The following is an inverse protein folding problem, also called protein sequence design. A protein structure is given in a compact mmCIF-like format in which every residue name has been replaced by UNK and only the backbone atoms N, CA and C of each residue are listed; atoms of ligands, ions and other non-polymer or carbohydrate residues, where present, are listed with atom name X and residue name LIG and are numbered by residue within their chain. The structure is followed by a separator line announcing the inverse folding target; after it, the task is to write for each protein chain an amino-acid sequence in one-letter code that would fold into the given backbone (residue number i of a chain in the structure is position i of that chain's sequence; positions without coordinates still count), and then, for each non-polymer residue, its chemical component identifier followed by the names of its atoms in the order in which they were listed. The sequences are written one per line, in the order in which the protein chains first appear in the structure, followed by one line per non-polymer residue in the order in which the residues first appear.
data_IF_565047720347
#
_entry.id   IF_565047720347
#
_cell.length_a   1.000
_cell.length_b   1.000
_cell.length_c   1.000
_cell.angle_alpha   90.00
_cell.angle_beta   90.00
_cell.angle_gamma   90.00
#
_symmetry.space_group_name_H-M   'P 1'
#
loop_
_entity.id
_entity.type
_entity.pdbx_description
1 polymer ?
#
# COMPACT_ATOMS: atom_id res chain seq x y z
N UNK A 1 -5.38 34.73 -48.36
CA UNK A 1 -6.65 34.16 -47.47
C UNK A 1 -7.54 34.70 -46.24
N UNK A 2 -8.29 34.17 -46.55
CA UNK A 2 -9.37 35.12 -45.96
C UNK A 2 -9.90 35.11 -44.38
N UNK A 3 -9.86 36.26 -43.79
CA UNK A 3 -9.51 35.94 -42.30
C UNK A 3 -10.74 35.57 -41.71
N UNK A 4 -11.90 35.73 -42.47
CA UNK A 4 -13.19 34.99 -42.02
C UNK A 4 -13.36 33.02 -41.90
N UNK A 5 -12.77 32.94 -42.52
CA UNK A 5 -12.67 31.69 -42.78
C UNK A 5 -11.80 31.23 -41.90
N UNK A 6 -10.32 31.56 -41.38
CA UNK A 6 -9.64 31.33 -40.33
C UNK A 6 -10.13 31.24 -38.84
N UNK A 7 -10.92 32.26 -38.79
CA UNK A 7 -11.77 32.68 -37.17
C UNK A 7 -12.92 31.50 -37.44
N UNK A 8 -13.71 31.39 -38.50
CA UNK A 8 -14.31 30.42 -38.44
C UNK A 8 -14.04 28.79 -38.09
N UNK A 9 -12.74 28.37 -38.79
CA UNK A 9 -12.30 26.89 -38.37
C UNK A 9 -11.64 27.31 -37.43
N UNK A 10 -10.75 28.02 -36.51
CA UNK A 10 -10.37 27.94 -34.71
C UNK A 10 -11.77 27.97 -34.11
N UNK A 11 -12.55 28.89 -34.25
CA UNK A 11 -14.06 28.65 -33.59
C UNK A 11 -14.49 27.34 -33.43
N UNK A 12 -14.95 26.77 -34.89
CA UNK A 12 -15.50 25.78 -34.90
C UNK A 12 -14.83 24.35 -34.03
N UNK A 13 -13.15 24.72 -34.34
CA UNK A 13 -12.18 23.86 -33.48
C UNK A 13 -12.02 23.64 -31.60
N UNK A 14 -12.20 25.22 -31.82
CA UNK A 14 -11.94 25.48 -30.31
C UNK A 14 -13.79 24.49 -29.78
N UNK A 15 -14.67 24.77 -30.40
CA UNK A 15 -16.16 24.32 -30.04
C UNK A 15 -16.11 22.84 -29.89
N UNK A 16 -15.23 21.84 -30.97
CA UNK A 16 -15.44 20.36 -30.86
C UNK A 16 -14.57 20.43 -29.54
N UNK A 17 -13.17 20.50 -29.56
CA UNK A 17 -12.13 20.34 -28.06
C UNK A 17 -12.86 20.63 -27.06
N UNK A 18 -13.90 21.51 -27.06
CA UNK A 18 -14.69 21.55 -25.50
C UNK A 18 -15.70 20.60 -25.93
N UNK A 19 -16.61 20.06 -26.71
CA UNK A 19 -17.73 19.26 -26.67
C UNK A 19 -16.74 18.13 -26.26
N UNK A 20 -15.38 17.58 -26.82
CA UNK A 20 -14.49 16.22 -26.18
C UNK A 20 -14.26 16.56 -25.15
N UNK A 21 -13.84 17.93 -24.34
CA UNK A 21 -13.29 17.77 -23.14
C UNK A 21 -14.73 17.43 -22.60
N UNK A 22 -15.90 17.72 -22.62
CA UNK A 22 -16.48 18.07 -21.54
C UNK A 22 -16.96 16.26 -21.76
N UNK A 23 -16.91 15.30 -22.89
CA UNK A 23 -17.61 14.41 -22.52
C UNK A 23 -16.79 13.40 -22.22
N UNK A 24 -15.12 13.70 -21.86
CA UNK A 24 -14.21 13.23 -21.46
C UNK A 24 -14.46 13.42 -19.85
N UNK A 25 -15.21 14.56 -19.09
CA UNK A 25 -15.47 15.14 -18.12
C UNK A 25 -16.08 13.79 -17.58
N UNK A 26 -17.68 13.53 -18.45
CA UNK A 26 -18.62 13.16 -18.11
C UNK A 26 -18.44 11.87 -18.17
N UNK A 27 -17.54 11.30 -19.05
CA UNK A 27 -17.12 9.71 -18.78
C UNK A 27 -16.00 9.00 -17.53
N UNK A 28 -15.54 10.27 -17.26
CA UNK A 28 -14.81 10.25 -15.88
C UNK A 28 -15.56 10.48 -15.12
N UNK A 29 -16.50 11.28 -14.85
CA UNK A 29 -17.68 11.05 -13.38
C UNK A 29 -18.17 9.74 -13.61
N UNK A 30 -18.48 9.05 -14.57
CA UNK A 30 -19.47 8.25 -14.49
C UNK A 30 -18.52 7.12 -14.62
N UNK A 31 -17.52 6.86 -15.70
CA UNK A 31 -16.65 5.42 -14.53
C UNK A 31 -15.94 5.75 -12.56
N UNK A 32 -15.88 7.21 -12.62
CA UNK A 32 -15.74 7.46 -10.93
C UNK A 32 -16.70 7.06 -10.00
N UNK A 33 -18.14 7.01 -11.07
CA UNK A 33 -19.10 7.02 -9.56
C UNK A 33 -19.40 5.70 -9.49
N UNK A 34 -19.14 4.78 -10.87
CA UNK A 34 -19.65 3.27 -11.16
C UNK A 34 -19.09 2.26 -10.41
N UNK A 35 -17.72 2.55 -10.12
CA UNK A 35 -16.09 1.98 -9.58
C UNK A 35 -15.99 1.21 -10.63
N UNK A 36 -16.41 1.31 -11.73
CA UNK A 36 -15.88 0.45 -13.58
C UNK A 36 -14.60 1.31 -12.85
N UNK A 37 -13.62 0.13 -12.65
CA UNK A 37 -11.85 -0.38 -13.58
C UNK A 37 -11.51 -0.50 -14.80
N UNK A 38 -12.02 0.34 -15.81
CA UNK A 38 -12.07 0.04 -17.26
C UNK A 38 -10.48 0.04 -17.70
N UNK A 39 -10.17 0.74 -16.87
CA UNK A 39 -8.29 0.83 -16.69
C UNK A 39 -7.67 0.08 -15.82
N UNK A 40 -6.43 -0.62 -16.31
CA UNK A 40 -5.45 -1.08 -15.54
C UNK A 40 -4.87 0.11 -15.06
N UNK A 41 -4.04 0.03 -13.24
CA UNK A 41 -3.42 0.75 -13.03
C UNK A 41 -2.37 1.80 -13.46
N UNK A 42 -1.71 0.77 -14.04
CA UNK A 42 -0.83 1.47 -15.00
C UNK A 42 -0.67 2.54 -16.03
N UNK A 43 -2.45 2.46 -16.64
CA UNK A 43 -2.67 3.42 -17.65
C UNK A 43 -3.76 4.78 -16.84
N UNK A 44 -3.83 4.12 -15.61
CA UNK A 44 -5.11 5.13 -15.26
C UNK A 44 -3.67 6.43 -14.53
N UNK A 45 -2.53 6.53 -14.03
CA UNK A 45 -2.11 7.74 -13.93
C UNK A 45 -1.59 8.24 -15.29
N UNK A 46 -1.68 7.49 -16.34
CA UNK A 46 -1.02 8.41 -17.76
C UNK A 46 -2.15 9.20 -18.28
N UNK A 47 -3.16 8.15 -18.49
CA UNK A 47 -4.86 8.96 -19.39
C UNK A 47 -5.26 9.76 -18.39
N UNK A 48 -5.62 9.75 -16.49
CA UNK A 48 -5.28 10.96 -15.82
C UNK A 48 -4.96 12.10 -15.88
N UNK A 49 -2.93 12.03 -16.44
CA UNK A 49 -2.59 13.14 -16.09
C UNK A 49 -2.51 13.90 -17.97
N UNK A 50 -2.99 13.16 -18.67
CA UNK A 50 -3.00 13.41 -20.20
C UNK A 50 -4.90 14.41 -20.02
N UNK A 51 -5.56 13.57 -19.43
CA UNK A 51 -6.89 14.33 -19.28
C UNK A 51 -6.93 15.96 -18.87
N UNK A 52 -6.21 15.62 -17.81
CA UNK A 52 -5.76 16.91 -16.98
C UNK A 52 -5.29 17.92 -17.95
N UNK A 53 -4.03 17.67 -18.62
CA UNK A 53 -3.00 18.59 -19.17
C UNK A 53 -4.08 18.86 -20.20
N UNK A 54 -4.76 17.66 -20.91
CA UNK A 54 -5.56 18.24 -22.30
C UNK A 54 -7.06 18.95 -21.72
N UNK A 55 -7.76 18.67 -20.66
CA UNK A 55 -8.58 20.09 -20.15
C UNK A 55 -7.91 21.81 -20.08
N UNK A 56 -6.78 21.60 -19.56
CA UNK A 56 -6.34 22.82 -19.20
C UNK A 56 -5.98 23.42 -20.59
N UNK A 57 -5.54 22.62 -21.57
CA UNK A 57 -4.94 22.64 -23.10
C UNK A 57 -6.33 23.24 -23.64
N UNK A 58 -7.43 22.65 -23.71
CA UNK A 58 -8.76 22.75 -24.04
C UNK A 58 -9.47 24.24 -23.62
N UNK A 59 -8.86 24.22 -22.13
CA UNK A 59 -9.64 25.36 -21.76
C UNK A 59 -9.00 26.94 -22.21
N UNK A 60 -7.31 26.94 -22.52
CA UNK A 60 -6.75 27.85 -22.74
C UNK A 60 -7.24 28.01 -24.04
N UNK A 61 -7.19 27.26 -25.10
CA UNK A 61 -7.58 27.29 -26.58
C UNK A 61 -8.96 28.10 -26.53
N UNK A 62 -10.20 27.79 -25.50
CA UNK A 62 -11.36 28.31 -25.56
C UNK A 62 -11.13 29.86 -25.11
N UNK A 63 -10.51 30.30 -24.02
CA UNK A 63 -9.96 31.24 -23.67
C UNK A 63 -9.60 32.47 -24.84
N UNK A 64 -8.52 31.80 -25.37
CA UNK A 64 -7.78 32.26 -26.64
C UNK A 64 -8.55 32.41 -28.08
N UNK A 65 -9.20 31.58 -28.12
CA UNK A 65 -10.58 31.62 -29.19
C UNK A 65 -11.83 32.36 -28.68
N UNK A 66 -11.87 32.81 -27.82
CA UNK A 66 -12.82 34.06 -27.18
C UNK A 66 -12.26 35.57 -27.23
N UNK A 67 -10.91 35.61 -26.79
CA UNK A 67 -10.14 36.78 -26.30
C UNK A 67 -9.98 37.07 -28.15
N UNK A 68 -9.69 36.25 -29.06
CA UNK A 68 -9.66 36.62 -30.50
C UNK A 68 -11.06 36.84 -31.43
N UNK A 69 -11.92 36.06 -30.87
CA UNK A 69 -12.97 36.67 -31.48
C UNK A 69 -13.45 38.06 -31.05
N UNK A 70 -13.42 38.52 -29.47
CA UNK A 70 -14.25 39.61 -29.05
C UNK A 70 -12.90 40.66 -29.95
N UNK A 71 -11.87 40.05 -29.80
CA UNK A 71 -10.29 41.50 -30.25
C UNK A 71 -11.01 41.77 -32.19
N UNK A 72 -11.46 40.84 -32.94
CA UNK A 72 -11.71 40.76 -34.21
C UNK A 72 -13.22 41.54 -34.36
N UNK A 73 -14.03 41.09 -33.27
CA UNK A 73 -15.31 41.85 -33.49
C UNK A 73 -15.24 43.43 -32.90
N UNK A 74 -14.43 43.83 -32.26
CA UNK A 74 -13.67 44.60 -31.34
C UNK A 74 -13.42 45.93 -33.05
N UNK A 75 -12.22 45.30 -33.31
CA UNK A 75 -11.81 45.75 -34.87
C UNK A 75 -12.72 45.67 -36.30
N UNK A 76 -13.62 45.00 -36.14
CA UNK A 76 -14.99 44.80 -36.70
C UNK A 76 -15.63 46.02 -37.20
N UNK A 77 -15.65 46.08 -35.42
CA UNK A 77 -16.66 47.45 -35.24
C UNK A 77 -15.77 49.16 -35.60
N UNK A 78 -14.73 48.64 -35.17
CA UNK A 78 -13.81 50.18 -35.22
C UNK A 78 -13.59 50.37 -36.41
N UNK A 79 -13.53 49.71 -37.62
CA UNK A 79 -13.04 49.56 -38.65
C UNK A 79 -14.33 50.29 -39.80
N UNK A 80 -15.59 49.72 -39.62
CA UNK A 80 -16.95 50.20 -39.42
C UNK A 80 -17.43 51.42 -39.79
N UNK A 81 -16.66 51.54 -38.17
CA UNK A 81 -17.33 53.21 -37.70
C UNK A 81 -16.26 54.32 -37.81
N UNK A 82 -15.36 54.35 -38.05
CA UNK A 82 -14.11 55.47 -38.39
C UNK A 82 -13.99 56.23 -36.74
N UNK A 83 -14.43 55.79 -35.49
CA UNK A 83 -14.95 56.68 -34.11
C UNK A 83 -13.30 56.71 -33.66
N UNK A 84 -12.98 57.62 -33.15
CA UNK A 84 -12.20 58.28 -32.62
C UNK A 84 -11.93 57.61 -31.24
N UNK A 85 -10.95 57.07 -30.32
CA UNK A 85 -10.94 56.17 -29.19
C UNK A 85 -12.08 56.43 -27.91
N UNK A 86 -12.75 55.82 -28.07
CA UNK A 86 -13.78 55.34 -26.99
C UNK A 86 -13.83 54.65 -25.62
N UNK A 87 -13.63 55.49 -24.37
CA UNK A 87 -13.18 54.70 -23.26
C UNK A 87 -14.31 53.60 -22.90
N UNK A 88 -13.87 52.49 -22.69
CA UNK A 88 -14.96 50.79 -22.39
C UNK A 88 -16.07 51.67 -21.60
N UNK A 89 -17.08 51.33 -21.80
CA UNK A 89 -18.71 51.88 -21.84
C UNK A 89 -18.41 50.74 -20.17
N UNK A 90 -18.96 51.73 -18.90
CA UNK A 90 -18.94 50.95 -17.33
C UNK A 90 -19.68 49.38 -17.35
N UNK A 91 -20.60 49.72 -18.28
CA UNK A 91 -21.72 48.22 -18.64
C UNK A 91 -20.96 46.96 -19.06
N UNK A 92 -19.98 47.31 -19.63
CA UNK A 92 -19.42 45.99 -20.43
C UNK A 92 -18.37 45.64 -19.20
N UNK A 93 -17.18 46.80 -18.97
CA UNK A 93 -16.85 46.42 -17.29
C UNK A 93 -17.38 45.28 -16.54
N UNK A 94 -18.38 45.83 -15.95
CA UNK A 94 -18.88 44.83 -15.31
C UNK A 94 -19.92 43.62 -15.63
N UNK A 95 -20.02 43.08 -16.71
CA UNK A 95 -20.71 42.72 -17.02
C UNK A 95 -19.47 41.12 -17.55
N UNK A 96 -18.20 41.74 -17.73
CA UNK A 96 -16.60 41.07 -18.09
C UNK A 96 -15.55 40.58 -16.70
N UNK A 97 -16.28 41.52 -15.40
CA UNK A 97 -16.03 41.10 -14.17
C UNK A 97 -16.64 40.43 -13.67
N UNK A 98 -18.07 39.67 -13.57
CA UNK A 98 -18.69 39.15 -13.26
C UNK A 98 -19.02 37.84 -13.60
N UNK A 99 -18.20 37.47 -15.63
CA UNK A 99 -18.01 36.31 -16.04
C UNK A 99 -16.44 36.10 -15.46
N UNK A 100 -16.05 37.09 -14.98
CA UNK A 100 -14.58 36.11 -14.45
C UNK A 100 -14.41 35.52 -13.15
N UNK A 101 -15.46 36.25 -12.28
CA UNK A 101 -15.70 36.29 -10.47
C UNK A 101 -16.37 34.97 -11.11
N UNK A 102 -17.27 34.66 -11.65
CA UNK A 102 -17.75 33.61 -12.11
C UNK A 102 -16.86 32.08 -12.43
N UNK A 103 -16.26 32.18 -13.41
CA UNK A 103 -15.09 31.50 -13.79
C UNK A 103 -14.51 31.32 -12.35
N UNK A 104 -13.84 32.25 -12.09
CA UNK A 104 -12.87 31.88 -10.60
C UNK A 104 -13.66 30.88 -9.84
N UNK A 105 -14.80 31.68 -9.38
CA UNK A 105 -15.33 30.54 -8.40
C UNK A 105 -15.65 29.08 -8.60
N UNK A 106 -16.08 28.71 -10.54
CA UNK A 106 -16.39 27.57 -10.34
C UNK A 106 -14.95 26.45 -10.94
N UNK A 107 -13.80 27.20 -11.33
CA UNK A 107 -12.37 26.43 -11.01
C UNK A 107 -12.75 26.25 -8.93
N UNK A 108 -12.71 27.11 -8.18
CA UNK A 108 -12.60 26.74 -6.77
C UNK A 108 -13.41 25.91 -6.39
N UNK A 109 -14.58 25.52 -6.93
CA UNK A 109 -15.52 24.86 -6.68
C UNK A 109 -15.09 23.02 -7.17
N UNK A 110 -14.20 23.21 -8.42
CA UNK A 110 -13.79 21.88 -8.66
C UNK A 110 -12.73 21.48 -8.33
N UNK A 111 -11.91 22.50 -7.60
CA UNK A 111 -10.91 21.95 -7.18
C UNK A 111 -10.99 21.61 -5.62
N UNK A 112 -12.13 22.68 -4.84
CA UNK A 112 -12.98 21.74 -3.95
C UNK A 112 -13.33 20.42 -3.79
N UNK A 113 -14.03 20.35 -5.03
CA UNK A 113 -14.95 19.29 -5.09
C UNK A 113 -13.57 17.93 -5.21
N UNK A 114 -12.57 18.52 -5.73
CA UNK A 114 -11.63 17.05 -6.18
C UNK A 114 -10.43 16.69 -4.65
N UNK A 115 -10.45 17.99 -4.00
CA UNK A 115 -10.27 17.50 -2.50
C UNK A 115 -10.77 16.74 -1.61
N UNK A 116 -12.08 16.74 -1.43
CA UNK A 116 -12.58 16.50 -0.70
C UNK A 116 -13.13 14.67 -1.26
N UNK A 117 -12.80 14.65 -2.75
CA UNK A 117 -13.25 13.20 -3.12
C UNK A 117 -12.21 11.98 -3.15
N UNK A 118 -10.50 13.00 -2.69
CA UNK A 118 -9.43 12.50 -2.65
C UNK A 118 -8.85 11.75 -1.50
N UNK A 119 -10.32 12.72 -0.32
CA UNK A 119 -10.08 12.52 1.10
C UNK A 119 -10.73 11.32 1.71
N UNK A 120 -12.16 11.46 1.04
CA UNK A 120 -12.90 10.00 1.13
C UNK A 120 -12.26 9.15 0.75
N UNK A 121 -11.50 9.19 -0.64
CA UNK A 121 -10.62 7.78 -1.55
C UNK A 121 -9.54 7.63 -0.36
N UNK A 122 -9.12 8.35 0.65
CA UNK A 122 -8.28 8.10 1.62
C UNK A 122 -8.49 7.26 2.90
N UNK A 123 -9.82 7.97 3.27
CA UNK A 123 -10.32 7.04 4.45
C UNK A 123 -10.79 5.83 3.61
N UNK A 124 -11.21 5.54 2.45
CA UNK A 124 -12.11 4.34 2.39
C UNK A 124 -10.79 3.19 1.97
N UNK A 125 -9.62 3.45 1.33
CA UNK A 125 -8.56 2.84 1.26
C UNK A 125 -7.96 2.67 2.33
N UNK A 126 -7.93 3.38 3.30
CA UNK A 126 -7.22 3.16 4.37
C UNK A 126 -8.12 1.91 5.41
N UNK A 127 -9.64 1.80 5.24
CA UNK A 127 -10.08 1.41 5.97
C UNK A 127 -10.00 -0.03 5.31
N UNK A 128 -10.21 -0.41 4.26
CA UNK A 128 -10.17 -1.39 3.26
C UNK A 128 -8.66 -2.19 3.74
N UNK A 129 -7.54 -1.77 4.09
CA UNK A 129 -6.34 -2.25 4.26
C UNK A 129 -6.48 -2.42 5.94
N UNK A 130 -7.28 -1.83 6.77
CA UNK A 130 -7.20 -2.14 8.46
C UNK A 130 -8.23 -3.23 8.27
N UNK A 131 -9.18 -3.36 7.07
CA UNK A 131 -10.09 -4.47 7.65
C UNK A 131 -9.50 -6.30 6.68
N UNK A 132 -7.94 -5.32 6.00
CA UNK A 132 -7.64 -6.76 5.69
C UNK A 132 -6.54 -7.14 6.30
N UNK A 133 -5.82 -6.03 7.09
CA UNK A 133 -4.92 -6.58 8.05
C UNK A 133 -5.26 -6.83 9.52
N UNK A 134 -6.39 -7.10 9.71
CA UNK A 134 -7.75 -7.62 11.18
C UNK A 134 -7.70 -8.90 10.41
N UNK A 135 -8.06 -9.35 9.30
CA UNK A 135 -8.26 -10.23 8.75
C UNK A 135 -7.17 -11.19 8.86
N UNK A 136 -6.35 -10.71 7.85
CA UNK A 136 -4.94 -11.75 7.84
C UNK A 136 -4.63 -11.91 9.36
N UNK A 137 -4.43 -10.88 10.01
CA UNK A 137 -4.15 -10.64 11.22
C UNK A 137 -4.71 -12.16 12.13
N UNK A 138 -6.24 -12.61 12.11
CA UNK A 138 -7.04 -13.07 12.56
C UNK A 138 -6.50 -14.93 12.04
N UNK A 139 -6.53 -15.04 10.94
CA UNK A 139 -6.00 -15.74 9.89
C UNK A 139 -4.90 -16.63 10.54
N UNK A 140 -3.86 -15.60 10.91
CA UNK A 140 -2.80 -16.16 11.22
C UNK A 140 -2.77 -16.68 12.54
N UNK A 141 -3.15 -16.33 13.49
CA UNK A 141 -3.68 -17.15 14.98
C UNK A 141 -4.68 -18.45 14.57
N UNK A 142 -4.81 -18.24 13.91
CA UNK A 142 -5.77 -19.80 13.82
C UNK A 142 -4.41 -20.67 12.83
N UNK A 143 -4.06 -19.93 11.82
CA UNK A 143 -2.68 -20.57 11.31
C UNK A 143 -1.98 -21.21 12.56
N UNK A 144 -1.47 -20.44 13.30
CA UNK A 144 -0.36 -20.63 14.00
C UNK A 144 -0.64 -21.90 15.84
N UNK A 145 -1.89 -22.17 15.19
CA UNK A 145 -1.78 -22.92 16.54
C UNK A 145 -2.27 -24.36 15.44
N UNK A 146 -2.57 -25.00 14.30
CA UNK A 146 -2.32 -26.15 13.98
C UNK A 146 -0.89 -25.85 13.43
N UNK A 147 -0.27 -25.09 12.84
CA UNK A 147 1.46 -25.55 13.11
C UNK A 147 1.99 -26.00 14.51
N UNK A 148 1.68 -25.39 15.28
CA UNK A 148 2.39 -26.00 16.85
C UNK A 148 2.32 -27.24 16.70
N UNK A 149 0.89 -27.69 16.28
CA UNK A 149 0.85 -29.07 16.47
C UNK A 149 1.48 -30.06 15.25
N UNK A 150 1.87 -29.49 14.28
CA UNK A 150 2.49 -30.15 12.90
C UNK A 150 3.90 -30.55 13.56
N UNK A 151 4.92 -30.57 15.17
CA UNK A 151 5.69 -30.20 15.15
C UNK A 151 5.69 -32.04 15.69
N UNK A 152 6.27 -32.50 15.18
CA UNK A 152 6.63 -34.08 15.77
C UNK A 152 7.37 -34.11 16.45
N UNK A 153 7.61 -35.35 17.92
CA UNK A 153 8.22 -35.88 18.89
C UNK A 153 9.34 -35.97 18.43
N UNK A 154 9.99 -36.37 17.70
CA UNK A 154 11.20 -36.22 17.28
C UNK A 154 12.12 -34.91 16.39
N UNK A 155 11.35 -34.30 16.13
CA UNK A 155 11.80 -32.93 15.46
C UNK A 155 11.98 -32.03 17.12
N UNK A 156 10.78 -32.11 18.39
CA UNK A 156 10.79 -31.49 19.35
C UNK A 156 11.93 -31.18 20.02
N UNK A 157 12.41 -33.00 20.05
CA UNK A 157 13.60 -33.77 20.70
C UNK A 157 15.02 -33.08 20.23
N UNK A 158 14.83 -32.85 18.87
CA UNK A 158 16.16 -32.57 18.21
C UNK A 158 16.15 -31.17 18.34
N UNK A 159 15.02 -30.23 18.58
CA UNK A 159 15.16 -28.79 18.97
C UNK A 159 15.78 -28.76 20.23
N UNK A 160 15.15 -29.47 21.50
CA UNK A 160 15.40 -28.85 23.00
C UNK A 160 17.04 -29.54 22.84
N UNK A 161 17.42 -30.85 22.23
CA UNK A 161 18.44 -30.99 22.27
C UNK A 161 20.26 -30.45 21.72
N UNK A 162 19.44 -29.31 20.82
CA UNK A 162 20.31 -28.75 19.57
C UNK A 162 21.14 -29.36 18.82
N UNK A 163 20.59 -30.90 18.39
CA UNK A 163 21.03 -31.61 17.59
C UNK A 163 19.95 -31.98 16.29
N UNK A 164 19.39 -30.96 15.57
CA UNK A 164 18.74 -31.04 13.97
C UNK A 164 19.38 -31.65 12.77
N UNK A 165 21.06 -31.32 12.99
CA UNK A 165 21.62 -31.88 11.72
C UNK A 165 21.85 -33.39 12.39
N UNK A 166 22.52 -33.66 13.61
CA UNK A 166 23.03 -35.14 13.72
C UNK A 166 21.88 -35.88 13.58
N UNK A 167 20.70 -35.64 14.62
CA UNK A 167 19.50 -36.67 14.11
C UNK A 167 18.66 -36.57 12.95
N UNK A 168 19.58 -35.66 12.15
CA UNK A 168 18.74 -35.96 10.48
C UNK A 168 17.69 -35.31 10.37
N UNK A 169 17.09 -34.21 11.44
CA UNK A 169 16.12 -33.83 11.25
C UNK A 169 16.01 -32.32 10.43
N UNK A 170 16.50 -32.20 9.59
CA UNK A 170 16.90 -31.20 8.91
C UNK A 170 15.71 -31.25 7.98
N UNK A 171 15.81 -32.22 6.80
CA UNK A 171 14.95 -32.51 6.10
C UNK A 171 13.18 -32.39 6.29
N UNK A 172 13.28 -33.00 7.86
CA UNK A 172 11.37 -32.95 8.32
C UNK A 172 11.21 -31.27 8.55
N UNK A 173 12.43 -30.45 8.80
CA UNK A 173 12.05 -29.20 9.56
C UNK A 173 12.17 -28.17 7.68
N UNK A 174 12.87 -28.65 7.09
CA UNK A 174 12.70 -28.15 5.65
C UNK A 174 11.71 -28.27 4.91
N UNK A 175 10.36 -29.13 5.00
CA UNK A 175 9.38 -30.08 4.85
C UNK A 175 8.36 -29.21 5.55
N UNK A 176 8.54 -29.09 6.97
CA UNK A 176 7.92 -27.77 7.36
C UNK A 176 7.69 -26.61 7.43
N UNK A 177 8.73 -25.91 7.31
CA UNK A 177 8.80 -24.84 6.43
C UNK A 177 7.65 -24.75 4.83
N UNK A 178 8.19 -25.82 4.47
CA UNK A 178 7.75 -25.49 2.70
C UNK A 178 6.32 -25.69 3.07
N UNK A 179 5.85 -26.69 4.03
CA UNK A 179 4.02 -27.09 3.98
C UNK A 179 3.66 -25.87 4.72
N UNK A 180 3.93 -25.35 5.75
CA UNK A 180 3.37 -24.28 6.07
C UNK A 180 3.09 -22.83 4.96
N UNK A 181 4.26 -22.45 4.37
CA UNK A 181 4.25 -21.67 3.31
C UNK A 181 3.10 -21.97 2.04
N UNK A 182 3.23 -23.07 2.17
CA UNK A 182 2.49 -23.41 0.73
C UNK A 182 0.61 -23.98 1.23
N UNK A 183 0.47 -24.27 2.75
CA UNK A 183 -0.30 -24.98 2.86
C UNK A 183 -2.01 -24.24 3.50
N UNK A 184 -1.20 -22.89 4.16
CA UNK A 184 -1.65 -22.14 4.80
C UNK A 184 -2.09 -20.02 3.85
N UNK A 185 -3.15 -20.08 4.21
CA UNK A 185 -3.24 -18.64 3.68
C UNK A 185 -2.33 -17.58 3.58
N UNK A 186 -2.01 -16.71 2.80
CA UNK A 186 -1.14 -15.51 2.55
C UNK A 186 0.09 -15.95 3.20
N UNK A 187 0.52 -17.34 2.65
CA UNK A 187 2.06 -17.89 2.49
C UNK A 187 2.82 -17.48 3.41
N UNK A 188 2.50 -17.45 4.98
CA UNK A 188 3.41 -17.36 5.81
C UNK A 188 4.23 -17.77 6.05
N UNK A 189 5.58 -16.85 6.22
CA UNK A 189 7.52 -17.26 6.70
C UNK A 189 7.27 -17.81 7.69
N UNK A 190 7.66 -19.11 8.55
CA UNK A 190 7.78 -19.55 10.04
C UNK A 190 8.91 -18.99 10.43
N UNK A 191 9.15 -18.60 11.18
CA UNK A 191 10.72 -18.46 11.86
C UNK A 191 10.56 -19.26 13.64
N UNK A 192 11.62 -20.22 13.82
CA UNK A 192 11.93 -20.57 14.95
C UNK A 192 13.04 -19.94 15.61
N UNK A 193 12.70 -19.51 16.83
CA UNK A 193 13.95 -19.19 17.85
C UNK A 193 14.00 -20.13 18.89
N UNK A 194 15.14 -20.59 19.42
CA UNK A 194 15.90 -21.33 19.82
C UNK A 194 17.15 -21.24 21.14
N UNK A 195 16.99 -21.66 22.31
CA UNK A 195 18.11 -21.21 23.14
C UNK A 195 19.44 -21.78 22.34
N UNK A 196 20.31 -21.06 22.34
CA UNK A 196 21.52 -21.47 21.11
C UNK A 196 22.71 -22.17 22.91
N UNK A 197 23.28 -23.39 21.82
CA UNK A 197 23.91 -23.82 22.60
C UNK A 197 25.51 -23.49 23.15
N UNK A 198 25.86 -22.46 21.88
CA UNK A 198 27.49 -21.89 21.80
C UNK A 198 27.28 -20.29 22.54
N UNK A 199 28.17 -20.32 23.92
CA UNK A 199 28.61 -18.93 24.15
C UNK A 199 29.50 -18.19 23.25
N UNK A 200 29.44 -17.03 22.72
CA UNK A 200 28.36 -15.85 23.53
C UNK A 200 26.86 -15.77 23.28
N UNK A 201 26.53 -16.55 22.78
CA UNK A 201 24.77 -15.93 21.81
C UNK A 201 24.16 -16.53 23.19
N UNK A 202 22.93 -16.16 22.70
CA UNK A 202 21.93 -16.43 23.59
C UNK A 202 20.60 -17.39 23.01
N UNK A 203 20.56 -16.90 21.38
CA UNK A 203 19.44 -17.44 21.28
C UNK A 203 20.20 -17.42 19.20
N UNK A 204 18.96 -18.47 18.91
CA UNK A 204 19.38 -19.00 17.42
C UNK A 204 18.06 -18.99 16.80
N UNK A 205 17.90 -18.16 15.68
CA UNK A 205 17.14 -18.13 14.59
C UNK A 205 17.27 -18.82 13.47
N UNK A 206 16.27 -20.06 13.22
CA UNK A 206 16.35 -20.83 12.30
C UNK A 206 15.11 -20.44 11.56
N UNK A 207 14.77 -20.51 10.27
CA UNK A 207 14.10 -20.63 8.90
C UNK A 207 14.35 -21.06 7.66
N UNK A 208 13.52 -21.08 7.28
CA UNK A 208 13.93 -21.88 5.60
C UNK A 208 15.67 -21.62 5.15
N UNK A 209 15.86 -20.46 4.68
CA UNK A 209 17.42 -19.62 4.69
C UNK A 209 18.25 -20.65 5.20
N UNK A 210 17.98 -20.46 6.77
CA UNK A 210 19.06 -21.20 7.57
C UNK A 210 19.32 -22.50 7.30
N UNK A 211 18.52 -23.36 6.43
CA UNK A 211 19.11 -24.91 6.10
C UNK A 211 19.10 -25.05 4.48
N UNK A 212 20.58 -25.18 4.47
CA UNK A 212 20.98 -25.42 2.95
C UNK A 212 21.72 -26.52 2.57
N UNK A 213 21.43 -26.89 1.27
CA UNK A 213 22.67 -27.88 0.64
C UNK A 213 24.04 -27.88 0.25
N UNK A 214 25.18 -28.40 1.05
CA UNK A 214 26.25 -28.40 0.43
C UNK A 214 26.18 -29.00 -0.99
N UNK A 215 27.45 -29.21 -1.52
CA UNK A 215 27.99 -29.60 -2.67
C UNK A 215 27.33 -30.36 -3.15
N UNK A 216 27.44 -31.59 -2.06
CA UNK A 216 27.07 -33.22 -1.99
C UNK A 216 25.73 -32.82 -1.88
N UNK A 217 25.07 -32.23 -1.64
CA UNK A 217 23.84 -32.49 -1.61
C UNK A 217 23.05 -32.83 -0.36
N UNK A 218 23.98 -32.59 1.16
CA UNK A 218 23.73 -32.71 2.45
C UNK A 218 23.25 -31.56 3.07
N UNK A 219 22.15 -31.60 3.58
CA UNK A 219 21.73 -30.31 4.41
C UNK A 219 22.18 -30.03 5.61
N UNK A 220 22.65 -28.80 5.62
CA UNK A 220 23.67 -28.09 6.91
C UNK A 220 22.53 -26.78 7.11
N UNK A 221 22.64 -26.82 8.51
CA UNK A 221 22.14 -25.84 9.45
C UNK A 221 23.24 -24.88 9.51
N UNK A 222 22.89 -23.36 9.14
CA UNK A 222 23.61 -21.92 9.38
C UNK A 222 22.41 -21.13 9.93
N UNK A 223 21.85 -21.17 11.30
CA UNK A 223 20.65 -20.26 11.84
C UNK A 223 21.80 -18.79 12.04
N UNK A 224 20.54 -17.79 12.35
CA UNK A 224 21.06 -16.60 12.71
C UNK A 224 21.15 -16.22 14.29
N UNK A 225 22.18 -16.15 14.54
CA UNK A 225 22.72 -16.22 16.19
C UNK A 225 22.94 -14.65 16.54
N UNK A 226 22.40 -14.55 17.66
CA UNK A 226 21.41 -13.45 18.58
C UNK A 226 22.54 -13.39 19.95
N UNK A 227 23.16 -12.56 19.99
CA UNK A 227 23.86 -12.71 21.60
C UNK A 227 23.39 -11.86 22.65
N UNK A 228 22.21 -10.66 21.57
CA UNK A 228 21.44 -9.88 22.47
C UNK A 228 20.26 -9.32 21.17
N UNK A 229 18.91 -8.61 21.48
CA UNK A 229 18.68 -8.09 20.58
C UNK A 229 18.55 -6.50 20.62
N UNK A 230 18.35 -5.73 19.51
CA UNK A 230 18.90 -4.64 19.17
C UNK A 230 17.38 -3.92 20.49
N UNK A 231 16.08 -4.21 20.15
CA UNK A 231 15.12 -4.07 20.69
C UNK A 231 15.28 -4.12 22.05
N UNK A 232 15.58 -3.98 23.22
CA UNK A 232 14.62 -3.99 24.70
C UNK A 232 13.59 -4.85 24.69
N UNK A 233 12.21 -3.84 23.94
CA UNK A 233 11.11 -4.74 24.54
C UNK A 233 10.86 -5.97 23.46
N UNK A 234 11.74 -5.96 22.25
CA UNK A 234 11.85 -7.78 21.66
C UNK A 234 12.74 -8.66 22.62
N UNK A 235 13.75 -8.41 23.42
CA UNK A 235 14.34 -9.12 24.30
C UNK A 235 13.31 -9.39 25.61
N UNK A 236 12.35 -8.70 25.81
CA UNK A 236 11.39 -8.83 27.16
C UNK A 236 10.29 -9.92 26.58
N UNK A 237 10.03 -9.47 25.69
CA UNK A 237 8.94 -10.50 25.12
C UNK A 237 9.61 -12.02 24.64
N UNK A 238 10.94 -11.69 23.74
CA UNK A 238 11.04 -13.43 23.72
C UNK A 238 11.49 -14.10 24.83
N UNK A 239 11.64 -13.35 25.90
CA UNK A 239 11.99 -13.71 27.37
C UNK A 239 10.72 -14.20 28.42
N UNK A 240 9.82 -13.41 27.77
CA UNK A 240 8.40 -13.59 28.52
C UNK A 240 7.72 -15.06 27.84
N UNK A 241 7.98 -15.36 26.33
CA UNK A 241 7.29 -16.15 25.92
C UNK A 241 7.87 -17.52 26.08
N UNK A 242 9.83 -17.30 26.58
CA UNK A 242 10.17 -18.33 27.15
C UNK A 242 9.81 -18.93 27.97
N UNK A 243 9.63 -18.05 29.28
CA UNK A 243 9.23 -18.12 30.21
C UNK A 243 7.40 -18.88 30.81
N UNK A 244 6.51 -18.70 29.09
CA UNK A 244 5.79 -19.35 29.33
C UNK A 244 4.32 -18.73 29.20
N UNK A 245 4.90 -17.34 29.24
CA UNK A 245 4.28 -16.17 29.43
C UNK A 245 3.80 -15.31 27.96
N UNK A 246 2.68 -14.71 28.13
CA UNK A 246 2.05 -13.65 27.00
C UNK A 246 2.30 -12.48 27.44
N UNK A 247 3.35 -11.28 26.76
CA UNK A 247 3.36 -10.02 26.73
C UNK A 247 2.61 -9.49 25.69
N UNK A 248 1.32 -8.44 25.64
CA UNK A 248 0.52 -8.05 24.74
C UNK A 248 1.59 -6.74 24.34
N UNK A 249 1.79 -6.67 23.12
CA UNK A 249 2.36 -5.60 22.83
C UNK A 249 1.54 -3.95 22.59
N UNK A 250 2.00 -2.90 23.01
CA UNK A 250 1.17 -1.65 22.86
C UNK A 250 1.38 -1.06 22.09
N UNK A 251 2.79 -1.08 21.50
CA UNK A 251 3.31 0.12 20.71
C UNK A 251 3.72 -0.57 19.36
N UNK A 252 4.10 -0.36 18.53
CA UNK A 252 5.05 -1.24 17.25
C UNK A 252 6.08 -1.69 17.56
N UNK A 253 6.50 -2.66 17.05
CA UNK A 253 7.56 -3.17 17.28
C UNK A 253 8.15 -3.45 15.83
N UNK A 254 9.07 -3.51 15.23
CA UNK A 254 9.86 -3.95 13.98
C UNK A 254 10.96 -4.32 14.76
N UNK A 255 11.20 -5.49 15.56
CA UNK A 255 11.78 -6.49 15.50
C UNK A 255 12.62 -7.13 14.69
N UNK A 256 13.36 -7.91 14.91
CA UNK A 256 14.21 -9.13 13.98
C UNK A 256 13.34 -10.31 13.95
N UNK A 257 12.69 -10.73 15.11
CA UNK A 257 11.97 -11.94 15.05
C UNK A 257 10.44 -11.48 15.51
N UNK A 258 10.20 -10.49 16.33
CA UNK A 258 8.76 -10.05 16.34
C UNK A 258 8.73 -9.11 15.64
N UNK A 259 8.23 -9.41 14.66
CA UNK A 259 7.29 -7.75 14.12
C UNK A 259 6.08 -7.58 14.54
N UNK A 260 5.40 -6.70 15.10
CA UNK A 260 3.90 -6.49 14.83
C UNK A 260 3.33 -5.76 14.01
N UNK A 261 4.02 -4.65 13.12
CA UNK A 261 3.52 -3.93 11.74
C UNK A 261 3.30 -4.66 10.13
N UNK A 262 3.18 -5.95 10.67
CA UNK A 262 2.70 -6.99 9.57
C UNK A 262 1.93 -7.93 10.44
N UNK A 263 1.01 -8.52 9.57
CA UNK A 263 -0.13 -9.41 10.21
C UNK A 263 1.34 -10.50 10.68
N UNK A 264 1.03 -11.20 12.00
CA UNK A 264 1.99 -12.00 12.23
C UNK A 264 1.56 -12.81 13.42
N UNK A 265 2.07 -13.99 14.23
CA UNK A 265 1.66 -14.76 15.39
C UNK A 265 2.55 -15.38 15.28
N UNK A 266 2.61 -15.50 16.77
CA UNK A 266 3.93 -16.05 17.75
C UNK A 266 3.11 -17.14 18.48
N UNK A 267 3.87 -18.66 18.92
CA UNK A 267 3.63 -19.39 19.88
C UNK A 267 4.86 -19.97 20.54
N UNK A 268 4.64 -21.27 21.33
CA UNK A 268 5.93 -21.84 22.03
C UNK A 268 5.74 -23.12 21.36
N UNK A 269 6.84 -24.17 21.51
CA UNK A 269 7.02 -25.48 21.23
C UNK A 269 7.38 -25.88 22.90
N UNK A 270 6.58 -26.73 23.63
CA UNK A 270 6.56 -27.38 24.79
C UNK A 270 6.88 -28.32 24.87
N UNK A 271 8.18 -29.07 25.86
CA UNK A 271 8.43 -30.58 25.61
C UNK A 271 8.35 -30.63 27.38
N UNK A 272 7.69 -31.52 27.79
CA UNK A 272 8.09 -31.90 29.47
C UNK A 272 7.45 -30.51 30.28
N UNK A 273 6.52 -29.85 29.87
CA UNK A 273 6.53 -28.69 30.63
C UNK A 273 7.35 -27.54 30.42
N UNK A 274 8.46 -27.57 29.49
CA UNK A 274 9.38 -26.85 29.57
C UNK A 274 9.57 -26.18 27.97
N UNK A 275 8.96 -24.65 28.01
CA UNK A 275 9.34 -24.02 26.94
C UNK A 275 10.62 -23.83 25.97
N UNK A 276 10.95 -24.56 24.75
CA UNK A 276 12.07 -24.96 23.79
C UNK A 276 12.09 -24.27 22.63
N UNK A 277 11.38 -23.69 22.22
CA UNK A 277 11.34 -22.61 20.86
C UNK A 277 10.46 -22.07 20.73
N UNK A 278 10.27 -20.60 20.03
CA UNK A 278 9.29 -19.77 20.00
C UNK A 278 8.98 -19.97 18.57
N UNK A 279 8.03 -20.33 18.04
CA UNK A 279 7.08 -20.42 16.69
C UNK A 279 6.82 -18.98 16.19
N UNK A 280 7.27 -18.65 15.19
CA UNK A 280 6.84 -17.17 14.61
C UNK A 280 6.05 -17.08 13.45
N UNK A 281 5.64 -17.09 12.88
CA UNK A 281 4.69 -17.25 11.21
C UNK A 281 4.67 -15.44 11.61
N UNK A 282 4.99 -15.05 10.07
CA UNK A 282 4.67 -13.69 9.64
C UNK A 282 4.26 -13.60 8.32
N UNK A 283 3.51 -12.68 7.96
CA UNK A 283 3.33 -12.70 6.15
C UNK A 283 4.47 -12.03 5.53
N UNK A 284 4.96 -11.79 4.18
CA UNK A 284 5.79 -11.65 3.45
C UNK A 284 5.53 -9.96 3.32
N UNK A 285 6.87 -9.24 3.72
CA UNK A 285 6.22 -7.87 3.64
C UNK A 285 6.57 -7.32 2.00
N UNK A 286 6.93 -8.12 1.09
CA UNK A 286 6.68 -8.41 -0.47
C UNK A 286 5.34 -7.86 -0.87
N UNK A 287 4.26 -8.61 -0.22
CA UNK A 287 2.72 -9.64 -0.71
C UNK A 287 2.03 -7.87 -0.51
N UNK A 288 2.16 -7.59 0.80
CA UNK A 288 0.89 -6.11 0.82
C UNK A 288 1.40 -4.67 0.27
N UNK A 289 0.28 -4.38 -0.50
CA UNK A 289 0.51 -3.06 -1.55
C UNK A 289 1.00 -2.01 -1.21
N UNK A 290 0.53 -1.44 0.00
CA UNK A 290 0.09 -0.52 0.55
C UNK A 290 1.12 0.62 1.37
N UNK A 291 1.32 1.99 1.55
CA UNK A 291 2.29 2.68 2.11
C UNK A 291 1.52 3.11 3.81
N UNK A 292 0.35 2.60 4.33
CA UNK A 292 -0.23 2.87 5.59
C UNK A 292 0.40 2.11 6.15
N UNK A 293 1.48 0.85 6.56
CA UNK A 293 1.87 0.35 7.08
C UNK A 293 2.32 1.04 8.74
N UNK A 294 2.84 2.55 8.37
CA UNK A 294 3.71 2.06 9.37
C UNK A 294 2.87 2.82 10.62
N UNK A 295 1.56 2.63 10.40
CA UNK A 295 0.70 3.06 11.31
C UNK A 295 -0.31 2.02 11.85
N UNK A 296 -0.33 0.91 11.53
CA UNK A 296 -1.07 -0.50 11.40
C UNK A 296 0.35 -1.35 12.46
N UNK A 297 -0.66 -2.11 13.68
CA UNK A 297 0.51 -2.87 14.75
C UNK A 297 -0.94 -3.77 15.52
N UNK A 298 -0.46 -4.77 15.62
CA UNK A 298 -1.39 -5.83 16.85
C UNK A 298 -0.86 -5.68 18.04
N UNK A 299 -1.51 -6.03 18.87
CA UNK A 299 -0.55 -6.40 20.27
C UNK A 299 -0.43 -7.90 20.51
N UNK A 300 -0.63 -8.81 19.58
CA UNK A 300 0.04 -10.38 19.67
C UNK A 300 -1.32 -11.18 19.86
N UNK A 301 -1.12 -12.59 20.05
CA UNK A 301 -1.99 -12.87 20.48
C UNK A 301 -2.41 -12.91 21.76
N UNK A 302 -3.55 -13.32 21.92
CA UNK A 302 -4.22 -13.22 23.41
C UNK A 302 -3.94 -13.86 24.61
N UNK A 303 -3.53 -15.26 23.63
CA UNK A 303 -3.28 -16.38 24.82
C UNK A 303 -2.02 -16.87 24.36
N UNK A 304 -1.52 -17.59 25.21
CA UNK A 304 0.00 -18.47 24.72
C UNK A 304 -0.26 -19.83 23.74
N UNK A 305 -0.37 -19.39 22.58
CA UNK A 305 -0.47 -20.47 21.74
C UNK A 305 0.47 -21.63 21.64
N UNK A 306 0.43 -23.08 22.23
CA UNK A 306 1.51 -24.11 22.36
C UNK A 306 0.86 -25.57 21.93
N UNK A 307 2.17 -26.23 21.59
CA UNK A 307 1.65 -27.57 20.77
C UNK A 307 1.35 -28.72 22.21
#
# INVERSE_FOLDING_TARGET
MNPRFLLRLTTSCAVYLLLLSCFGTVLWIADEVLGWDILPDVWSLLVRALLIAGGIIAFVLVVISLLLSLSLLAEASASQAQLPNYEISRRFKRRFRKSLVAGVVAIALIVAGLQITDRVRQQATAQAVRAEFIETQIEMNRSLAQVVELFTPPLLDAIESNTLAEKGQLGNLSKLFSAVRASFPDRPRMVLLTPAAQAPYQYARIDAGSIQSNDQGQLRLSPVLYANFPSEQEAQVVQQLFAGQVMPLEASLSGNVINNQLPSSWGVLQRDGQTIAIVYLQTDASEIRYPLRKELYHSGPEQLITN
#
